data_IF_193515757834
#
_entry.id   IF_193515757834
#
_cell.length_a   1.000
_cell.length_b   1.000
_cell.length_c   1.000
_cell.angle_alpha   90.00
_cell.angle_beta   90.00
_cell.angle_gamma   90.00
#
_symmetry.space_group_name_H-M   'P 1'
#
loop_
_entity.id
_entity.type
_entity.pdbx_description
1 polymer ?
#
# COMPACT_ATOMS: atom_id res chain seq x y z
N UNK A 1 38.08 -23.59 21.27
CA UNK A 1 36.60 -23.57 22.22
C UNK A 1 35.72 -22.58 22.69
N UNK A 2 36.73 -21.19 22.63
CA UNK A 2 35.53 -19.73 21.83
C UNK A 2 35.21 -19.71 20.77
N UNK A 3 35.69 -20.60 20.01
CA UNK A 3 34.91 -19.65 18.56
C UNK A 3 33.31 -20.73 18.30
N UNK A 4 33.22 -21.53 18.98
CA UNK A 4 32.08 -22.00 19.09
C UNK A 4 30.73 -20.80 19.53
N UNK A 5 31.06 -19.93 20.69
CA UNK A 5 30.69 -19.02 21.56
C UNK A 5 30.27 -17.87 20.82
N UNK A 6 30.86 -17.99 19.55
CA UNK A 6 31.22 -16.40 18.71
C UNK A 6 29.66 -16.29 17.58
N UNK A 7 29.71 -17.92 17.50
CA UNK A 7 28.93 -18.15 16.69
C UNK A 7 27.07 -17.82 16.44
N UNK A 8 26.52 -17.68 17.56
CA UNK A 8 25.18 -17.36 18.40
C UNK A 8 25.42 -15.85 17.60
N UNK A 9 26.30 -15.02 18.11
CA UNK A 9 26.44 -13.70 18.30
C UNK A 9 26.47 -13.09 16.63
N UNK A 10 27.47 -13.86 15.63
CA UNK A 10 27.52 -13.84 14.39
C UNK A 10 26.38 -14.54 13.63
N UNK A 11 25.58 -15.42 14.15
CA UNK A 11 24.42 -15.38 13.41
C UNK A 11 23.33 -13.89 13.36
N UNK A 12 23.24 -14.04 15.19
CA UNK A 12 22.11 -12.78 14.91
C UNK A 12 22.52 -11.65 14.17
N UNK A 13 23.63 -10.87 14.39
CA UNK A 13 24.05 -10.19 13.47
C UNK A 13 23.75 -9.95 12.03
N UNK A 14 24.12 -11.11 11.35
CA UNK A 14 23.68 -12.07 9.80
C UNK A 14 22.66 -11.57 9.74
N UNK A 15 21.90 -11.78 11.02
CA UNK A 15 20.21 -11.82 10.68
C UNK A 15 19.79 -10.69 10.76
N UNK A 16 20.19 -9.70 11.55
CA UNK A 16 19.88 -8.13 12.27
C UNK A 16 20.27 -7.66 10.68
N UNK A 17 21.65 -7.87 10.10
CA UNK A 17 21.53 -7.02 8.77
C UNK A 17 20.86 -7.58 7.73
N UNK A 18 20.32 -8.55 7.53
CA UNK A 18 19.21 -8.74 6.69
C UNK A 18 18.08 -8.27 6.89
N UNK A 19 17.57 -8.08 7.89
CA UNK A 19 16.49 -7.37 8.67
C UNK A 19 16.53 -6.06 8.29
N UNK A 20 17.69 -5.42 8.32
CA UNK A 20 18.01 -3.61 8.43
C UNK A 20 18.09 -3.30 6.29
N UNK A 21 18.34 -4.68 5.98
CA UNK A 21 18.51 -4.63 4.10
C UNK A 21 17.17 -4.55 3.70
N UNK A 22 16.52 -5.21 4.27
CA UNK A 22 14.81 -5.64 4.18
C UNK A 22 13.66 -4.50 4.23
N UNK A 23 14.20 -3.68 5.40
CA UNK A 23 13.29 -2.70 5.76
C UNK A 23 13.54 -1.55 5.39
N UNK A 24 15.21 -1.16 4.60
CA UNK A 24 15.29 -0.06 3.94
C UNK A 24 14.87 -0.40 2.49
N UNK A 25 14.70 -1.75 1.72
CA UNK A 25 14.03 -1.69 0.72
C UNK A 25 12.56 -1.53 0.93
N UNK A 26 11.24 -1.82 1.81
CA UNK A 26 10.70 -1.49 1.96
C UNK A 26 10.35 -0.48 2.13
N UNK A 27 11.35 0.61 2.73
CA UNK A 27 11.17 2.32 2.76
C UNK A 27 11.06 2.57 1.73
N UNK A 28 11.99 2.50 0.94
CA UNK A 28 11.95 2.90 -0.52
C UNK A 28 11.22 2.83 -1.01
N UNK A 29 10.82 1.54 -1.23
CA UNK A 29 9.58 1.44 -2.21
C UNK A 29 8.34 2.01 -1.53
N UNK A 30 7.54 1.95 -0.37
CA UNK A 30 6.91 3.16 0.20
C UNK A 30 6.80 4.53 -0.02
N UNK A 31 8.32 4.92 -0.17
CA UNK A 31 8.47 6.04 -0.56
C UNK A 31 8.44 6.42 -2.49
N UNK A 32 8.71 5.25 -3.19
CA UNK A 32 8.30 5.51 -4.64
C UNK A 32 6.96 5.23 -4.95
N UNK A 33 6.13 4.41 -3.86
CA UNK A 33 4.88 4.68 -4.38
C UNK A 33 3.79 5.78 -3.96
N UNK A 34 4.45 6.81 -2.69
CA UNK A 34 4.32 7.64 -2.53
C UNK A 34 4.02 8.89 -3.10
N UNK A 35 5.36 8.92 -3.68
CA UNK A 35 6.13 10.48 -4.32
C UNK A 35 6.06 10.45 -5.73
N UNK A 36 6.46 9.36 -6.29
CA UNK A 36 5.85 8.67 -7.60
C UNK A 36 4.44 8.64 -8.51
N UNK A 37 4.15 6.88 -8.41
CA UNK A 37 3.17 6.51 -8.46
C UNK A 37 1.65 7.42 -7.98
N UNK A 38 1.67 7.51 -6.63
CA UNK A 38 0.37 7.86 -6.04
C UNK A 38 0.19 9.45 -6.59
N UNK A 39 1.48 10.24 -6.77
CA UNK A 39 1.64 11.78 -7.53
C UNK A 39 1.10 11.81 -8.89
N UNK A 40 1.40 11.03 -9.58
CA UNK A 40 1.08 10.80 -10.80
C UNK A 40 -0.50 10.35 -10.79
N UNK A 41 -0.66 9.62 -10.77
CA UNK A 41 -2.40 8.84 -10.59
C UNK A 41 -3.15 10.01 -10.03
N UNK A 42 -2.95 11.03 -9.06
CA UNK A 42 -3.57 11.83 -8.71
C UNK A 42 -3.42 12.97 -9.46
N UNK A 43 -2.33 13.56 -9.97
CA UNK A 43 -2.62 14.58 -11.76
C UNK A 43 -3.03 13.96 -12.50
N UNK A 44 -3.43 12.65 -13.21
CA UNK A 44 -4.35 11.98 -14.24
C UNK A 44 -5.34 12.08 -13.62
N UNK A 45 -5.75 11.50 -12.37
CA UNK A 45 -7.50 11.80 -11.85
C UNK A 45 -7.63 13.20 -11.81
N UNK A 46 -7.25 14.44 -11.79
CA UNK A 46 -7.22 15.71 -11.31
C UNK A 46 -7.77 16.19 -12.80
N UNK A 47 -6.50 16.05 -13.65
CA UNK A 47 -6.89 16.11 -15.31
C UNK A 47 -7.71 15.80 -16.07
N UNK A 48 -8.79 14.23 -15.61
CA UNK A 48 -9.44 13.45 -15.89
C UNK A 48 -11.02 14.12 -15.16
N UNK A 49 -11.12 14.70 -13.81
CA UNK A 49 -11.86 15.65 -13.45
C UNK A 49 -12.28 16.47 -14.18
N UNK A 50 -10.95 17.63 -14.05
CA UNK A 50 -11.05 18.79 -14.77
C UNK A 50 -11.78 18.54 -15.95
N UNK A 51 -11.61 17.44 -17.30
CA UNK A 51 -12.04 17.19 -18.29
C UNK A 51 -13.27 16.95 -18.29
N UNK A 52 -13.59 15.55 -17.51
CA UNK A 52 -15.28 15.83 -16.93
C UNK A 52 -16.58 16.97 -16.61
N UNK A 53 -15.58 17.91 -16.00
CA UNK A 53 -15.97 18.89 -15.29
C UNK A 53 -16.00 19.92 -16.83
N UNK A 54 -15.24 20.45 -17.50
CA UNK A 54 -15.33 21.29 -18.33
C UNK A 54 -15.62 20.94 -20.03
N UNK A 55 -15.61 19.79 -20.29
CA UNK A 55 -16.03 18.77 -21.61
C UNK A 55 -17.44 19.59 -20.84
N UNK A 56 -18.40 20.53 -21.92
CA UNK A 56 -19.56 20.51 -21.20
C UNK A 56 -20.90 19.82 -21.37
N UNK A 57 -20.67 18.57 -21.57
CA UNK A 57 -21.90 17.65 -21.02
C UNK A 57 -22.36 17.45 -20.27
N UNK A 58 -21.58 18.06 -18.79
CA UNK A 58 -22.67 17.96 -17.44
C UNK A 58 -23.42 19.16 -17.58
N UNK A 59 -22.70 20.11 -18.07
CA UNK A 59 -23.62 21.94 -17.96
C UNK A 59 -24.56 21.83 -18.75
N UNK A 60 -24.43 21.28 -20.16
CA UNK A 60 -25.31 21.03 -20.88
C UNK A 60 -26.28 20.18 -20.98
N UNK A 61 -26.19 18.86 -20.01
CA UNK A 61 -27.44 18.16 -19.84
C UNK A 61 -28.19 18.71 -18.84
N UNK A 62 -27.55 19.27 -17.90
CA UNK A 62 -28.39 19.58 -16.45
C UNK A 62 -28.95 20.69 -17.13
N UNK A 63 -28.60 21.57 -18.23
CA UNK A 63 -29.54 22.68 -18.90
C UNK A 63 -30.59 21.99 -20.04
N UNK A 64 -30.21 21.00 -20.80
CA UNK A 64 -31.15 20.12 -21.10
C UNK A 64 -32.50 19.18 -20.35
N UNK A 65 -31.62 18.65 -19.12
CA UNK A 65 -33.22 18.01 -18.46
C UNK A 65 -33.74 19.10 -17.81
N UNK A 66 -33.20 20.11 -17.08
CA UNK A 66 -34.22 21.74 -16.73
C UNK A 66 -35.00 21.65 -17.90
N UNK A 67 -35.04 21.30 -19.19
CA UNK A 67 -35.74 22.02 -20.24
C UNK A 67 -37.20 20.95 -20.35
N UNK A 68 -36.49 19.67 -20.07
CA UNK A 68 -37.60 18.11 -19.78
C UNK A 68 -39.27 18.75 -19.35
N UNK A 69 -39.08 19.57 -18.04
CA UNK A 69 -40.36 19.61 -17.20
C UNK A 69 -41.28 20.35 -18.57
N UNK A 70 -40.47 21.53 -18.85
CA UNK A 70 -41.71 22.78 -20.17
C UNK A 70 -41.74 21.63 -20.97
N UNK A 71 -41.22 21.11 -21.82
CA UNK A 71 -41.61 20.49 -23.19
C UNK A 71 -42.87 19.53 -22.90
N UNK A 72 -43.16 19.07 -21.55
CA UNK A 72 -44.00 18.29 -21.03
C UNK A 72 -45.36 18.74 -21.60
N UNK A 73 -45.36 20.39 -21.53
CA UNK A 73 -46.37 20.78 -22.33
C UNK A 73 -46.53 21.45 -23.64
N UNK A 74 -45.60 20.64 -24.46
CA UNK A 74 -45.53 21.00 -25.83
C UNK A 74 -46.36 20.01 -26.42
N UNK A 75 -47.40 19.97 -27.31
CA UNK A 75 -48.13 18.96 -28.15
C UNK A 75 -46.79 17.86 -28.90
N UNK A 76 -45.77 18.09 -29.41
CA UNK A 76 -44.85 17.45 -30.20
C UNK A 76 -44.08 16.19 -29.48
N UNK A 77 -45.19 15.05 -29.19
CA UNK A 77 -44.63 14.19 -28.86
C UNK A 77 -43.12 13.77 -29.32
N UNK A 78 -42.79 13.55 -30.96
CA UNK A 78 -41.95 13.11 -31.46
C UNK A 78 -40.39 14.10 -30.60
N UNK A 79 -40.74 15.44 -30.40
CA UNK A 79 -39.50 16.39 -29.86
C UNK A 79 -39.03 16.13 -28.33
N UNK A 80 -40.42 15.41 -27.54
CA UNK A 80 -39.84 14.88 -26.53
C UNK A 80 -39.32 13.59 -25.95
N UNK A 81 -39.80 12.89 -27.43
CA UNK A 81 -39.11 11.18 -27.19
C UNK A 81 -37.50 11.82 -28.04
N UNK A 82 -37.26 12.09 -28.69
CA UNK A 82 -35.78 12.74 -29.26
C UNK A 82 -34.78 13.17 -28.38
N UNK A 83 -35.57 14.33 -27.42
CA UNK A 83 -34.60 14.56 -26.23
C UNK A 83 -34.60 14.10 -25.06
N UNK A 84 -35.78 13.17 -25.00
CA UNK A 84 -35.42 12.32 -23.82
C UNK A 84 -34.14 11.29 -24.12
N UNK A 85 -34.05 10.70 -25.83
CA UNK A 85 -33.15 9.67 -25.85
C UNK A 85 -31.60 10.13 -25.97
N UNK A 86 -31.46 11.28 -26.45
CA UNK A 86 -30.42 12.14 -26.36
C UNK A 86 -29.71 12.77 -25.06
N UNK A 87 -30.36 12.87 -23.57
CA UNK A 87 -30.59 13.12 -22.43
C UNK A 87 -29.93 12.30 -21.98
N UNK A 88 -30.66 10.40 -22.43
CA UNK A 88 -30.59 8.83 -21.80
C UNK A 88 -29.20 8.80 -21.95
N UNK A 89 -28.74 9.11 -23.75
CA UNK A 89 -27.51 9.16 -23.86
C UNK A 89 -26.11 9.24 -23.63
N UNK A 90 -26.43 10.63 -23.14
CA UNK A 90 -25.38 11.48 -22.60
C UNK A 90 -25.16 11.15 -20.67
N UNK A 91 -25.95 10.92 -20.37
CA UNK A 91 -26.20 10.25 -18.74
C UNK A 91 -25.64 9.29 -18.81
N UNK A 92 -25.45 7.95 -20.06
CA UNK A 92 -25.04 6.63 -19.63
C UNK A 92 -23.55 6.76 -19.79
N UNK A 93 -23.33 7.60 -20.90
CA UNK A 93 -21.66 8.43 -21.06
C UNK A 93 -21.36 8.85 -19.66
N UNK A 94 -21.83 10.16 -18.79
CA UNK A 94 -21.58 10.41 -17.79
C UNK A 94 -21.23 9.14 -17.03
N UNK A 95 -21.97 8.34 -16.74
CA UNK A 95 -21.98 7.18 -15.33
C UNK A 95 -20.63 6.86 -15.66
N UNK A 96 -20.48 6.66 -17.38
CA UNK A 96 -19.20 5.69 -17.60
C UNK A 96 -17.86 6.36 -16.71
N UNK A 97 -17.92 7.49 -17.50
CA UNK A 97 -17.05 8.42 -17.07
C UNK A 97 -16.80 8.58 -15.33
N UNK A 98 -17.42 8.94 -14.57
CA UNK A 98 -17.86 9.00 -13.11
C UNK A 98 -17.37 7.20 -12.75
N UNK A 99 -17.29 6.39 -13.22
CA UNK A 99 -17.00 5.17 -12.64
C UNK A 99 -15.46 4.79 -13.22
N UNK A 100 -14.99 5.70 -14.03
CA UNK A 100 -13.24 5.60 -14.19
C UNK A 100 -12.67 6.92 -12.90
N UNK A 101 -13.41 7.59 -12.87
CA UNK A 101 -12.72 8.45 -11.96
C UNK A 101 -12.89 8.02 -10.60
N UNK A 102 -13.76 7.13 -10.35
CA UNK A 102 -14.22 6.68 -8.85
C UNK A 102 -13.18 5.25 -9.22
N UNK A 103 -13.09 4.57 -9.95
CA UNK A 103 -11.74 3.71 -10.44
C UNK A 103 -10.89 3.99 -9.88
N UNK A 104 -9.88 5.49 -10.68
CA UNK A 104 -8.74 5.88 -10.02
C UNK A 104 -8.57 5.99 -8.59
N UNK A 105 -9.88 6.88 -8.00
CA UNK A 105 -9.73 7.14 -6.87
C UNK A 105 -9.40 6.01 -5.60
N UNK A 106 -10.37 4.67 -5.95
CA UNK A 106 -9.70 3.33 -5.60
C UNK A 106 -8.33 3.04 -5.46
N UNK A 107 -7.69 2.73 -6.93
CA UNK A 107 -6.68 2.57 -6.90
C UNK A 107 -5.61 4.03 -6.40
N UNK A 108 -5.80 4.96 -6.04
CA UNK A 108 -5.02 5.85 -5.24
C UNK A 108 -4.99 5.79 -3.41
N UNK A 109 -6.32 5.10 -3.25
CA UNK A 109 -6.78 4.63 -1.85
C UNK A 109 -5.81 3.69 -1.68
N UNK A 110 -5.71 2.27 -2.31
CA UNK A 110 -4.99 1.36 -2.48
C UNK A 110 -3.73 1.10 -1.94
N UNK A 111 -3.33 2.25 -3.02
CA UNK A 111 -2.00 2.56 -2.95
C UNK A 111 -0.95 3.07 -1.74
N UNK A 112 -1.86 4.08 -1.56
CA UNK A 112 -1.58 4.51 0.15
C UNK A 112 -1.55 3.76 1.58
N UNK A 113 -2.61 2.93 1.00
CA UNK A 113 -2.24 1.63 2.05
C UNK A 113 -1.61 1.12 1.94
N UNK A 114 -0.95 0.55 1.04
CA UNK A 114 0.08 -0.64 0.89
C UNK A 114 1.35 0.52 1.32
N UNK A 115 1.54 1.28 0.91
CA UNK A 115 2.78 2.45 0.92
C UNK A 115 2.62 2.78 2.50
N UNK A 116 1.83 2.75 3.24
CA UNK A 116 1.80 2.59 4.94
C UNK A 116 1.82 1.77 5.72
N UNK A 117 1.29 0.66 5.24
CA UNK A 117 1.84 -0.97 5.75
C UNK A 117 3.40 -1.22 5.26
N UNK A 118 4.16 -1.19 4.36
CA UNK A 118 5.48 -1.33 3.92
C UNK A 118 6.40 -0.46 4.79
N UNK A 119 5.93 0.89 5.24
CA UNK A 119 6.38 1.73 6.40
C UNK A 119 6.72 1.38 7.63
N UNK A 120 5.43 0.87 7.89
CA UNK A 120 5.31 0.52 9.75
C UNK A 120 6.42 -1.05 9.74
N UNK A 121 5.90 -1.94 8.44
CA UNK A 121 6.43 -2.75 8.77
C UNK A 121 8.06 -2.62 8.47
N UNK A 122 8.53 -1.98 7.86
CA UNK A 122 10.25 -1.36 7.44
C UNK A 122 10.49 -0.88 8.80
N UNK A 123 9.90 0.16 9.76
CA UNK A 123 9.59 0.68 11.48
C UNK A 123 10.36 -0.81 12.15
N UNK A 124 9.11 -1.95 12.03
CA UNK A 124 9.03 -3.10 12.95
C UNK A 124 10.52 -3.91 12.69
N UNK A 125 10.74 -4.03 11.56
CA UNK A 125 11.72 -4.89 11.10
C UNK A 125 13.44 -4.04 11.99
N UNK A 126 13.05 -3.01 11.77
CA UNK A 126 14.35 -2.13 12.17
C UNK A 126 14.23 -2.53 14.10
N UNK A 127 13.34 -2.27 14.84
CA UNK A 127 13.19 -2.45 15.73
C UNK A 127 13.73 -4.20 16.31
N UNK A 128 12.83 -4.95 15.25
CA UNK A 128 13.37 -6.15 15.74
C UNK A 128 14.56 -6.44 15.37
N UNK A 129 15.40 -5.66 14.56
CA UNK A 129 16.47 -6.08 14.42
C UNK A 129 17.75 -5.59 15.56
N UNK A 130 16.98 -4.53 15.61
CA UNK A 130 18.00 -4.17 17.24
C UNK A 130 17.64 -4.78 18.51
N UNK A 131 16.46 -5.39 19.07
CA UNK A 131 15.84 -6.15 19.90
C UNK A 131 16.92 -7.52 19.90
N UNK A 132 16.90 -8.23 18.54
CA UNK A 132 17.89 -9.19 18.24
C UNK A 132 19.12 -9.32 18.91
N UNK A 133 19.86 -7.90 18.21
CA UNK A 133 21.28 -7.26 18.38
C UNK A 133 21.27 -7.48 20.14
N UNK A 134 20.42 -7.06 20.56
CA UNK A 134 20.46 -6.81 22.60
C UNK A 134 20.51 -7.95 22.88
N UNK A 135 19.59 -8.83 22.35
CA UNK A 135 19.19 -9.85 23.16
C UNK A 135 20.74 -11.09 22.73
N UNK A 136 21.13 -10.83 21.87
CA UNK A 136 22.40 -11.71 21.72
C UNK A 136 23.78 -11.26 22.82
N UNK A 137 23.62 -9.95 22.97
CA UNK A 137 24.95 -9.79 23.91
C UNK A 137 24.76 -10.47 25.41
N UNK A 138 23.73 -10.33 26.03
CA UNK A 138 23.96 -11.26 27.47
C UNK A 138 23.64 -12.46 26.94
N UNK A 139 23.62 -13.40 25.80
CA UNK A 139 23.92 -15.06 25.58
C UNK A 139 25.67 -14.78 25.56
N UNK A 140 26.13 -14.32 25.15
CA UNK A 140 27.45 -13.98 25.23
C UNK A 140 28.05 -14.12 27.02
N UNK A 141 27.62 -13.07 27.21
CA UNK A 141 27.90 -12.68 28.99
C UNK A 141 28.00 -13.89 29.38
N UNK A 142 26.47 -14.33 29.70
CA UNK A 142 26.44 -15.97 30.46
C UNK A 142 27.06 -16.70 30.58
N UNK A 143 27.28 -17.22 28.95
CA UNK A 143 27.87 -18.43 28.92
C UNK A 143 29.22 -18.04 28.92
N UNK A 144 30.19 -16.90 29.02
CA UNK A 144 32.05 -16.39 29.64
C UNK A 144 31.72 -16.38 31.12
N UNK A 145 31.17 -16.24 32.13
CA UNK A 145 30.53 -16.29 33.21
C UNK A 145 30.33 -17.97 33.79
N UNK A 146 30.03 -18.90 32.93
CA UNK A 146 29.74 -20.26 33.58
C UNK A 146 28.52 -20.24 34.65
N UNK A 147 27.40 -19.67 34.22
CA UNK A 147 26.32 -19.32 35.23
C UNK A 147 25.26 -20.33 33.93
N UNK A 148 25.69 -21.58 34.17
CA UNK A 148 25.14 -22.27 33.36
C UNK A 148 23.40 -22.79 33.22
N UNK A 149 23.01 -22.83 34.34
CA UNK A 149 21.21 -22.85 34.62
C UNK A 149 20.42 -21.72 33.71
N UNK A 150 21.19 -19.95 33.77
CA UNK A 150 20.50 -19.00 33.94
C UNK A 150 20.90 -19.35 31.91
N UNK A 151 21.64 -19.74 31.41
CA UNK A 151 22.34 -19.97 29.86
C UNK A 151 21.14 -20.59 29.22
N UNK A 152 20.47 -22.00 29.99
CA UNK A 152 19.67 -22.57 29.36
C UNK A 152 18.35 -21.66 29.63
N UNK A 153 17.75 -21.23 30.35
CA UNK A 153 16.22 -20.40 30.36
C UNK A 153 16.26 -19.63 29.02
N UNK A 154 17.48 -18.77 28.85
CA UNK A 154 17.91 -17.55 28.19
C UNK A 154 18.12 -18.15 26.42
N UNK A 155 18.18 -19.33 26.43
CA UNK A 155 18.20 -20.12 25.24
C UNK A 155 17.11 -20.17 24.80
N UNK A 156 16.16 -20.89 25.49
CA UNK A 156 14.57 -21.13 25.07
C UNK A 156 13.64 -19.82 25.00
N UNK A 157 13.79 -18.90 25.56
CA UNK A 157 13.61 -17.28 25.28
C UNK A 157 14.30 -16.98 23.93
N UNK A 158 15.40 -17.16 23.83
CA UNK A 158 15.97 -16.59 22.69
C UNK A 158 15.54 -17.08 21.63
N UNK A 159 15.28 -18.44 21.28
CA UNK A 159 14.98 -19.43 20.32
C UNK A 159 13.19 -18.97 20.22
N UNK A 160 12.23 -19.24 21.00
CA UNK A 160 11.17 -18.84 20.86
C UNK A 160 10.78 -17.44 20.49
N UNK A 161 11.88 -16.12 20.52
CA UNK A 161 11.48 -14.85 20.15
C UNK A 161 11.95 -15.14 18.19
N UNK A 162 13.49 -16.00 18.54
CA UNK A 162 13.45 -15.85 16.89
C UNK A 162 12.58 -16.39 16.05
N UNK A 163 11.99 -17.61 16.13
CA UNK A 163 10.51 -18.33 15.88
C UNK A 163 9.52 -17.03 15.16
N UNK A 164 9.09 -16.76 16.38
CA UNK A 164 8.35 -15.26 16.03
C UNK A 164 8.20 -14.54 15.36
N UNK A 165 9.80 -14.13 15.07
CA UNK A 165 10.68 -13.14 14.28
C UNK A 165 10.67 -13.89 12.87
N UNK A 166 10.74 -15.31 12.53
CA UNK A 166 10.65 -15.64 11.30
C UNK A 166 9.39 -15.71 10.64
N UNK A 167 8.36 -15.57 11.50
CA UNK A 167 7.19 -15.82 10.92
C UNK A 167 6.44 -14.38 10.62
N UNK A 168 6.87 -13.28 11.20
CA UNK A 168 6.82 -12.31 10.73
C UNK A 168 7.84 -11.82 9.80
N UNK A 169 8.87 -11.87 9.43
CA UNK A 169 9.88 -11.22 8.18
C UNK A 169 9.39 -12.29 7.00
N UNK A 170 8.28 -13.81 7.06
CA UNK A 170 7.71 -14.33 5.89
C UNK A 170 6.73 -13.03 5.73
N UNK A 171 5.97 -12.79 6.64
CA UNK A 171 4.91 -11.87 6.32
C UNK A 171 4.56 -10.83 5.59
N UNK A 172 6.00 -9.76 6.41
CA UNK A 172 6.84 -8.75 5.59
C UNK A 172 7.17 -8.84 4.02
N UNK A 173 7.89 -9.72 4.06
CA UNK A 173 8.73 -10.51 2.29
C UNK A 173 6.87 -10.26 1.11
N UNK A 174 5.93 -10.95 2.16
CA UNK A 174 4.59 -11.61 1.08
C UNK A 174 4.14 -10.25 0.71
N UNK A 175 4.17 -9.27 1.94
CA UNK A 175 3.41 -8.07 1.73
C UNK A 175 4.00 -6.99 1.08
N UNK A 176 5.63 -7.04 0.55
CA UNK A 176 6.31 -6.73 0.16
C UNK A 176 6.40 -7.33 -1.68
N UNK A 177 6.29 -8.26 -2.02
CA UNK A 177 6.04 -9.12 -3.02
C UNK A 177 4.81 -8.60 -3.59
N UNK A 178 4.21 -8.82 -2.77
CA UNK A 178 2.23 -7.95 -3.48
C UNK A 178 2.48 -7.02 -3.98
N UNK A 179 2.61 -5.93 -3.27
CA UNK A 179 2.89 -4.25 -3.44
C UNK A 179 4.00 -4.26 -4.86
N UNK A 180 5.01 -5.16 -4.88
CA UNK A 180 5.96 -4.88 -6.08
C UNK A 180 4.91 -5.04 -7.33
N UNK A 181 3.94 -5.93 -7.23
CA UNK A 181 3.56 -6.29 -8.87
C UNK A 181 2.19 -5.49 -8.93
N UNK A 182 1.60 -4.62 -7.74
CA UNK A 182 0.91 -3.81 -8.03
C UNK A 182 1.44 -2.60 -8.04
N UNK A 183 2.80 -2.04 -8.27
CA UNK A 183 3.61 -0.64 -8.63
C UNK A 183 3.95 -1.25 -10.39
N UNK A 184 4.17 -2.33 -11.01
CA UNK A 184 4.37 -2.67 -12.01
C UNK A 184 3.28 -2.47 -13.03
N UNK A 185 1.78 -2.78 -12.52
CA UNK A 185 0.71 -3.09 -13.25
C UNK A 185 0.04 -0.97 -13.32
N UNK A 186 -0.01 -0.48 -12.13
CA UNK A 186 -0.05 0.89 -12.27
C UNK A 186 0.97 1.97 -13.08
N UNK A 187 2.19 1.25 -13.13
CA UNK A 187 3.48 2.37 -13.96
C UNK A 187 3.12 2.15 -15.40
N UNK A 188 2.32 1.28 -15.85
CA UNK A 188 1.67 0.87 -17.39
C UNK A 188 0.48 1.24 -17.84
#
# INVERSE_FOLDING_TARGET
>A
MHLILLFPLIISLVYALGLFIISNMMKTQSSQLRDTVRKKLTINFLERSVNFLTESEFSDLMDEISLLPNLKNISEESLVEELSKEVGEKAEKMRKELNQLIYYLNIISKIDAIANSLYSRSRLLKIVGIILVILALPFVFFEFNYIYPVSLYYSYIVIGIFVGLIFYIIESLVEFYRSEKITKVAEN
#
